data_IF_994117148505
#
_entry.id   IF_994117148505
#
_cell.length_a   1.000
_cell.length_b   1.000
_cell.length_c   1.000
_cell.angle_alpha   90.00
_cell.angle_beta   90.00
_cell.angle_gamma   90.00
#
_symmetry.space_group_name_H-M   'P 1'
#
loop_
_entity.id
_entity.type
_entity.pdbx_description
1 polymer ?
#
# COMPACT_ATOMS: atom_id res chain seq x y z
N UNK A 1 2.49 -35.78 -4.51
CA UNK A 1 3.67 -35.52 -4.14
C UNK A 1 4.06 -34.40 -5.07
N UNK A 2 3.29 -32.76 -5.11
CA UNK A 2 3.56 -31.73 -5.54
C UNK A 2 4.86 -30.85 -5.51
N UNK A 3 5.53 -31.61 -6.12
CA UNK A 3 7.09 -30.75 -6.22
C UNK A 3 6.66 -29.95 -7.59
N UNK A 4 6.68 -28.62 -7.51
CA UNK A 4 6.87 -28.01 -8.55
C UNK A 4 6.41 -26.45 -8.46
N UNK A 5 6.22 -25.92 -7.23
CA UNK A 5 5.64 -24.30 -7.22
C UNK A 5 6.33 -23.59 -5.98
N UNK A 6 7.10 -23.85 -5.45
CA UNK A 6 7.66 -23.03 -4.45
C UNK A 6 8.93 -22.65 -4.90
N UNK A 7 8.45 -21.48 -5.52
CA UNK A 7 9.54 -20.13 -6.16
C UNK A 7 9.39 -19.84 -7.99
N UNK A 8 8.04 -20.31 -8.26
CA UNK A 8 8.24 -19.46 -9.71
C UNK A 8 7.27 -18.25 -9.67
N UNK A 9 6.82 -17.64 -8.73
CA UNK A 9 6.39 -16.28 -8.54
C UNK A 9 7.92 -15.25 -8.68
N UNK A 10 8.87 -15.58 -8.38
CA UNK A 10 10.06 -14.78 -8.94
C UNK A 10 10.34 -14.58 -10.37
N UNK A 11 10.01 -15.29 -11.08
CA UNK A 11 10.03 -15.23 -12.88
C UNK A 11 8.49 -14.03 -13.19
N UNK A 12 7.73 -14.24 -12.34
CA UNK A 12 6.19 -13.12 -12.60
C UNK A 12 6.44 -11.98 -11.83
N UNK A 13 7.21 -11.98 -11.51
CA UNK A 13 7.95 -10.77 -10.38
C UNK A 13 7.88 -9.16 -10.80
N UNK A 14 8.60 -9.36 -12.60
CA UNK A 14 8.49 -8.30 -13.10
C UNK A 14 6.90 -7.85 -13.99
N UNK A 15 6.12 -8.35 -14.29
CA UNK A 15 5.11 -8.60 -14.75
C UNK A 15 4.17 -7.89 -13.81
N UNK A 16 3.92 -8.70 -12.69
CA UNK A 16 3.49 -8.06 -11.26
C UNK A 16 3.93 -6.24 -10.68
N UNK A 17 5.29 -6.66 -10.96
CA UNK A 17 5.21 -4.89 -10.71
C UNK A 17 4.99 -4.00 -11.51
N UNK A 18 5.40 -4.33 -13.19
CA UNK A 18 4.61 -3.49 -13.80
C UNK A 18 3.46 -3.45 -13.55
N UNK A 19 2.24 -4.32 -13.45
CA UNK A 19 0.64 -4.01 -13.56
C UNK A 19 0.52 -2.92 -12.32
N UNK A 20 1.20 -3.09 -11.30
CA UNK A 20 1.14 -2.95 -10.18
C UNK A 20 1.28 -1.20 -10.36
N UNK A 21 2.39 -1.17 -11.52
CA UNK A 21 2.59 0.39 -11.81
C UNK A 21 1.94 1.12 -12.52
N UNK A 22 1.23 0.32 -13.66
CA UNK A 22 0.54 1.24 -14.15
C UNK A 22 -1.01 0.65 -14.23
N UNK A 23 -1.61 0.26 -13.59
CA UNK A 23 -2.65 0.17 -12.67
C UNK A 23 -3.14 1.61 -11.70
N UNK A 24 -4.42 1.64 -12.38
CA UNK A 24 -4.64 3.18 -11.55
C UNK A 24 -5.41 2.69 -9.86
N UNK A 25 -4.86 3.42 -8.89
CA UNK A 25 -5.34 3.21 -7.99
C UNK A 25 -6.57 3.31 -7.04
N UNK A 26 -7.38 2.71 -6.43
CA UNK A 26 -8.76 3.14 -6.33
C UNK A 26 -8.16 4.73 -5.21
N UNK A 27 -7.51 4.45 -4.50
CA UNK A 27 -7.36 5.41 -3.14
C UNK A 27 -6.40 6.86 -3.38
N UNK A 28 -5.85 6.26 -5.16
CA UNK A 28 -5.51 7.75 -5.71
C UNK A 28 -6.27 8.52 -6.95
N UNK A 29 -6.80 7.62 -7.56
CA UNK A 29 -7.61 7.44 -8.91
C UNK A 29 -6.16 7.78 -10.14
N UNK A 30 -4.74 7.43 -9.46
CA UNK A 30 -3.67 7.86 -10.97
C UNK A 30 -2.82 6.37 -10.93
N UNK A 31 -2.13 6.11 -11.41
CA UNK A 31 -1.07 4.95 -11.78
C UNK A 31 -0.01 5.82 -11.08
N UNK A 32 1.05 4.68 -10.44
CA UNK A 32 1.98 5.03 -9.70
C UNK A 32 3.34 5.86 -10.92
N UNK A 33 2.95 5.33 -11.88
CA UNK A 33 4.09 5.71 -13.29
C UNK A 33 3.21 7.07 -13.65
N UNK A 34 2.01 7.51 -13.59
CA UNK A 34 2.12 8.96 -13.81
C UNK A 34 2.36 9.83 -12.78
N UNK A 35 2.06 9.71 -11.51
CA UNK A 35 2.87 10.23 -10.71
C UNK A 35 4.38 10.75 -10.50
N UNK A 36 5.10 9.70 -11.02
CA UNK A 36 6.66 9.32 -11.14
C UNK A 36 7.13 10.46 -12.53
N UNK A 37 6.44 10.06 -13.71
CA UNK A 37 7.11 10.91 -14.74
C UNK A 37 5.81 11.84 -15.10
N UNK A 38 5.00 11.92 -14.64
CA UNK A 38 3.83 13.00 -15.38
C UNK A 38 3.13 12.51 -16.36
N UNK A 39 3.10 11.33 -17.22
CA UNK A 39 2.61 11.16 -18.43
C UNK A 39 2.19 9.47 -17.83
N UNK A 40 1.11 9.11 -18.58
CA UNK A 40 0.47 7.60 -19.21
C UNK A 40 1.97 6.56 -19.62
N UNK A 41 2.03 5.78 -19.61
CA UNK A 41 2.57 5.02 -20.00
C UNK A 41 2.35 3.95 -20.98
N UNK A 42 2.70 4.08 -22.34
CA UNK A 42 2.45 3.13 -23.32
C UNK A 42 2.99 1.23 -22.95
N UNK A 43 1.85 0.99 -22.84
CA UNK A 43 1.25 -0.47 -22.81
C UNK A 43 2.10 -1.60 -23.43
N UNK A 44 2.93 -2.53 -23.10
CA UNK A 44 3.62 -3.55 -23.85
C UNK A 44 2.41 -3.48 -25.13
N UNK A 45 1.54 -4.37 -24.57
CA UNK A 45 0.18 -4.39 -26.18
C UNK A 45 -0.27 -4.01 -26.86
N UNK A 46 0.04 -1.69 -26.48
CA UNK A 46 -0.15 -1.06 -27.38
C UNK A 46 1.01 -1.01 -28.74
N UNK A 47 2.54 -1.52 -28.13
CA UNK A 47 3.33 -1.70 -29.38
C UNK A 47 3.19 -2.93 -29.75
N UNK A 48 2.78 -4.29 -29.40
CA UNK A 48 2.45 -5.12 -30.00
C UNK A 48 1.39 -5.72 -31.38
N UNK A 49 0.09 -4.13 -31.11
CA UNK A 49 -0.95 -3.77 -31.37
C UNK A 49 -0.73 -2.65 -31.52
N UNK A 50 -0.65 -2.01 -33.26
CA UNK A 50 -0.41 -0.54 -33.15
C UNK A 50 -1.57 0.07 -32.81
N UNK A 51 -1.47 0.88 -31.35
CA UNK A 51 -2.54 1.87 -31.40
C UNK A 51 -2.59 2.94 -31.95
N UNK A 52 -3.12 3.92 -31.38
CA UNK A 52 -3.25 4.89 -31.99
C UNK A 52 -1.92 5.84 -31.69
N UNK A 53 -1.88 5.51 -30.23
CA UNK A 53 -0.83 6.16 -29.71
C UNK A 53 0.42 6.17 -29.91
N UNK A 54 0.66 5.20 -30.92
CA UNK A 54 2.13 4.54 -31.33
C UNK A 54 1.90 4.76 -33.08
N UNK A 55 0.84 4.25 -33.53
CA UNK A 55 0.52 4.43 -35.07
C UNK A 55 0.49 6.14 -35.41
N UNK A 56 -0.12 6.72 -34.38
CA UNK A 56 -0.05 8.83 -35.08
C UNK A 56 1.00 8.96 -34.23
N UNK A 57 2.23 8.68 -33.63
CA UNK A 57 3.34 9.30 -32.81
C UNK A 57 4.06 10.65 -33.76
N UNK A 58 3.86 11.69 -32.93
CA UNK A 58 4.50 12.50 -33.23
C UNK A 58 5.36 13.10 -32.34
N UNK A 59 7.02 13.18 -32.09
CA UNK A 59 7.82 13.45 -31.53
C UNK A 59 7.69 14.92 -30.80
N UNK A 60 7.69 15.79 -31.94
CA UNK A 60 7.54 17.25 -31.92
C UNK A 60 6.21 17.49 -30.61
N UNK A 61 5.10 17.24 -30.92
CA UNK A 61 4.07 17.19 -30.18
C UNK A 61 3.93 16.90 -28.91
N UNK A 62 4.89 15.93 -29.23
CA UNK A 62 4.44 14.48 -27.79
C UNK A 62 5.95 15.09 -26.65
N UNK A 63 6.91 15.80 -27.83
CA UNK A 63 7.74 16.19 -26.49
C UNK A 63 7.15 17.73 -25.62
N UNK A 64 6.42 18.54 -26.49
CA UNK A 64 5.72 19.40 -25.99
C UNK A 64 5.36 19.51 -24.62
N UNK A 65 3.88 18.30 -25.09
CA UNK A 65 2.91 17.78 -24.20
C UNK A 65 3.59 17.63 -22.81
N UNK A 66 4.79 16.78 -23.21
CA UNK A 66 5.74 16.45 -22.04
C UNK A 66 5.94 17.34 -21.23
N UNK A 67 6.29 18.36 -21.35
CA UNK A 67 6.65 19.82 -20.30
C UNK A 67 5.34 20.39 -19.87
N UNK A 68 4.50 20.35 -20.32
CA UNK A 68 3.51 20.78 -19.94
C UNK A 68 2.81 19.58 -18.97
N UNK A 69 2.72 18.38 -19.05
CA UNK A 69 2.78 18.19 -18.31
C UNK A 69 3.65 17.74 -16.95
N UNK A 70 4.48 17.79 -17.17
CA UNK A 70 5.54 18.06 -15.96
C UNK A 70 5.42 19.42 -15.28
N UNK A 71 4.72 20.27 -16.10
CA UNK A 71 4.86 21.13 -15.05
C UNK A 71 3.26 21.33 -14.30
N UNK A 72 2.70 20.59 -14.77
CA UNK A 72 1.12 20.41 -13.70
C UNK A 72 1.34 19.31 -12.97
N UNK A 73 2.80 18.50 -12.86
CA UNK A 73 2.92 17.16 -11.94
C UNK A 73 2.63 17.23 -10.64
N UNK A 74 3.05 18.99 -9.83
CA UNK A 74 3.11 19.04 -8.50
C UNK A 74 1.72 19.41 -8.16
N UNK A 75 0.79 19.78 -8.74
CA UNK A 75 -1.01 19.72 -8.54
C UNK A 75 -1.83 18.57 -8.55
N UNK A 76 -0.91 17.56 -9.48
CA UNK A 76 -1.52 16.25 -9.42
C UNK A 76 -1.21 15.52 -8.52
N UNK A 77 0.20 15.49 -7.80
CA UNK A 77 0.50 14.88 -6.42
C UNK A 77 0.13 15.67 -5.69
N UNK A 78 -0.31 16.78 -5.73
CA UNK A 78 -0.55 17.47 -4.15
C UNK A 78 -2.58 16.87 -4.38
N UNK A 79 -2.69 17.09 -5.29
CA UNK A 79 -4.51 16.30 -5.38
C UNK A 79 -4.86 14.75 -5.04
N UNK A 80 -3.30 14.28 -5.29
CA UNK A 80 -3.48 12.40 -5.19
C UNK A 80 -3.43 12.27 -3.70
N UNK A 81 -2.48 13.31 -2.79
CA UNK A 81 -1.83 13.15 -1.60
C UNK A 81 -3.51 13.52 -0.93
N UNK A 82 -4.02 14.41 -1.36
CA UNK A 82 -5.50 14.33 -0.62
C UNK A 82 -6.25 13.53 -0.61
N UNK A 83 -6.78 13.18 -1.76
CA UNK A 83 -7.60 12.10 -2.29
C UNK A 83 -7.02 10.66 -1.53
N UNK A 84 -5.46 10.51 -0.83
CA UNK A 84 -5.11 9.11 -0.46
C UNK A 84 -5.06 9.61 1.13
N UNK A 85 -5.24 10.49 1.61
CA UNK A 85 -5.83 10.75 2.95
C UNK A 85 -7.08 10.94 3.05
N UNK A 86 -7.88 11.19 2.48
CA UNK A 86 -9.07 11.14 2.69
C UNK A 86 -9.88 9.36 2.56
N UNK A 87 -8.95 9.06 1.76
CA UNK A 87 -8.91 7.10 1.31
C UNK A 87 -9.10 6.74 3.04
N UNK A 88 -7.52 7.19 3.09
CA UNK A 88 -7.23 6.29 4.43
C UNK A 88 -8.21 7.04 5.64
N UNK A 89 -8.93 7.95 5.52
CA UNK A 89 -9.77 8.25 7.04
C UNK A 89 -10.94 7.26 6.69
N UNK A 90 -11.30 7.55 5.47
CA UNK A 90 -12.46 6.57 5.21
C UNK A 90 -12.35 5.36 5.48
N UNK A 91 -11.40 4.68 5.40
CA UNK A 91 -10.59 3.39 5.51
C UNK A 91 -10.90 3.44 7.46
N UNK A 92 -10.06 3.99 7.84
CA UNK A 92 -9.81 3.94 9.41
C UNK A 92 -11.41 4.38 9.84
N UNK A 93 -11.98 5.10 9.69
CA UNK A 93 -13.83 4.90 9.99
C UNK A 93 -14.53 4.26 10.21
N UNK A 94 -14.48 3.02 9.37
CA UNK A 94 -15.04 1.74 8.84
C UNK A 94 -14.60 0.97 9.66
N UNK A 95 -13.26 0.93 9.93
CA UNK A 95 -12.86 -0.31 10.65
C UNK A 95 -12.93 0.52 12.42
N UNK A 96 -12.65 1.39 12.90
CA UNK A 96 -12.94 1.92 13.91
C UNK A 96 -14.53 1.79 14.25
N UNK A 97 -15.21 1.66 13.22
CA UNK A 97 -16.61 1.67 14.01
C UNK A 97 -17.41 1.08 14.77
N UNK A 98 -16.49 -0.61 15.14
CA UNK A 98 -16.95 -1.37 16.43
C UNK A 98 -15.82 -1.37 17.49
N UNK A 99 -15.12 -0.56 17.12
CA UNK A 99 -13.62 -0.72 17.96
C UNK A 99 -14.51 0.16 19.82
N UNK A 100 -14.20 -0.06 20.49
CA UNK A 100 -14.58 0.58 21.79
C UNK A 100 -13.24 1.25 22.41
N UNK A 101 -12.61 2.52 22.56
CA UNK A 101 -11.79 3.08 23.14
C UNK A 101 -11.75 2.32 24.56
N UNK A 102 -10.36 1.79 24.83
CA UNK A 102 -10.28 2.03 25.96
C UNK A 102 -9.00 2.10 26.23
N UNK A 103 -8.61 3.69 26.63
CA UNK A 103 -7.44 4.29 27.05
C UNK A 103 -6.76 3.52 28.14
N UNK A 104 -5.24 2.97 28.00
CA UNK A 104 -4.80 2.09 29.03
C UNK A 104 -3.80 3.62 29.98
N UNK A 105 -3.83 3.63 31.49
CA UNK A 105 -3.29 4.50 31.90
C UNK A 105 -2.20 3.92 32.94
N UNK A 106 -1.05 4.62 33.42
CA UNK A 106 -0.05 4.23 33.57
C UNK A 106 -0.82 3.86 35.68
N UNK A 107 -0.56 2.70 35.80
CA UNK A 107 -1.33 1.55 37.26
C UNK A 107 -2.02 0.80 36.69
N UNK A 108 -2.28 0.68 35.49
CA UNK A 108 -3.54 -0.21 35.13
C UNK A 108 -2.77 -1.40 34.74
N UNK A 109 -3.72 -2.97 34.97
CA UNK A 109 -3.29 -3.88 34.93
C UNK A 109 -3.59 -4.53 33.69
N UNK A 110 -3.05 -5.13 33.13
CA UNK A 110 -3.32 -5.62 31.61
C UNK A 110 -2.38 -7.36 31.41
N UNK A 111 -3.19 -7.91 30.22
CA UNK A 111 -2.62 -9.16 30.04
C UNK A 111 -1.56 -8.75 28.54
N UNK A 112 -0.52 -9.54 28.68
CA UNK A 112 -0.11 -9.28 27.21
C UNK A 112 0.17 -10.18 26.58
N UNK A 113 -0.69 -9.99 25.05
CA UNK A 113 -0.59 -11.44 23.58
C UNK A 113 0.53 -11.76 23.49
N UNK A 114 0.73 -13.12 23.90
CA UNK A 114 2.10 -13.92 23.90
C UNK A 114 2.45 -13.70 22.39
N UNK A 115 1.84 -13.84 21.56
CA UNK A 115 2.55 -13.35 20.14
C UNK A 115 2.91 -12.41 19.39
N UNK A 116 2.75 -11.20 20.31
CA UNK A 116 3.34 -9.64 20.16
C UNK A 116 4.80 -10.35 20.85
N UNK A 117 5.14 -11.29 21.53
CA UNK A 117 6.66 -11.61 22.26
C UNK A 117 7.60 -12.82 22.08
N UNK A 118 6.80 -13.75 20.01
CA UNK A 118 7.18 -13.76 19.38
C UNK A 118 7.74 -15.76 20.53
N UNK A 119 7.27 -15.12 21.43
CA UNK A 119 7.47 -16.72 22.48
C UNK A 119 6.19 -17.72 22.08
N UNK A 120 5.41 -17.75 21.04
CA UNK A 120 4.28 -18.29 20.67
C UNK A 120 5.19 -19.99 20.27
N UNK A 121 6.28 -19.74 19.62
CA UNK A 121 6.74 -21.73 19.02
C UNK A 121 7.42 -22.14 20.35
N UNK A 122 7.66 -21.62 21.47
CA UNK A 122 8.06 -21.86 23.07
C UNK A 122 6.56 -22.70 23.47
N UNK A 123 5.55 -22.19 23.13
CA UNK A 123 4.53 -22.67 23.79
C UNK A 123 3.72 -24.17 22.92
N UNK A 124 3.42 -25.19 23.46
CA UNK A 124 2.76 -26.13 22.98
C UNK A 124 1.28 -25.48 22.07
N UNK A 125 0.95 -26.54 21.15
CA UNK A 125 -0.18 -25.64 20.28
C UNK A 125 -1.67 -25.70 21.27
N UNK A 126 -1.34 -25.68 22.65
CA UNK A 126 -2.73 -25.44 23.45
C UNK A 126 -2.60 -24.26 24.45
N UNK A 127 -1.52 -23.58 24.37
CA UNK A 127 -0.56 -23.28 26.04
C UNK A 127 -1.98 -21.89 25.85
N UNK A 128 -1.74 -20.83 26.96
CA UNK A 128 -2.57 -19.37 26.82
C UNK A 128 -2.35 -18.50 25.72
N UNK A 129 -3.59 -18.08 25.62
CA UNK A 129 -2.82 -16.70 24.37
C UNK A 129 -2.28 -15.62 24.85
N UNK A 130 -2.29 -15.63 26.83
CA UNK A 130 -2.10 -14.19 27.31
C UNK A 130 -0.90 -14.73 28.44
N UNK A 131 -0.26 -13.69 28.72
CA UNK A 131 0.18 -14.05 29.57
C UNK A 131 1.04 -12.27 31.29
N UNK A 132 0.56 -12.69 32.10
CA UNK A 132 0.79 -11.73 33.20
C UNK A 132 0.05 -12.66 34.07
N UNK A 133 -0.53 -11.45 35.18
CA UNK A 133 -0.81 -9.58 35.00
C UNK A 133 0.36 -8.94 35.13
N UNK A 134 0.48 -7.90 34.06
CA UNK A 134 1.19 -6.75 34.40
C UNK A 134 0.58 -5.54 34.72
N UNK A 135 1.57 -4.46 34.97
CA UNK A 135 1.44 -3.11 35.54
C UNK A 135 2.09 -1.67 34.44
N UNK A 136 1.14 -0.97 34.06
CA UNK A 136 1.54 -0.21 33.36
C UNK A 136 2.75 0.55 34.16
N UNK A 137 3.60 0.34 33.88
CA UNK A 137 4.94 1.44 34.61
C UNK A 137 4.85 2.85 34.09
N UNK A 138 4.62 3.02 32.62
CA UNK A 138 4.39 4.14 31.75
C UNK A 138 3.96 4.15 30.60
N UNK A 139 3.45 5.22 30.26
CA UNK A 139 2.87 4.94 29.03
C UNK A 139 3.43 6.20 27.69
N UNK A 140 4.06 5.76 26.75
CA UNK A 140 4.64 6.39 25.64
C UNK A 140 4.07 7.27 24.89
N UNK A 141 3.10 6.53 23.84
CA UNK A 141 2.02 7.02 23.21
C UNK A 141 0.53 6.04 23.34
N UNK A 142 -0.15 7.29 23.09
CA UNK A 142 -1.54 6.48 23.05
C UNK A 142 -1.99 5.65 21.94
N UNK A 143 -2.05 4.60 22.40
CA UNK A 143 -2.57 3.05 21.25
C UNK A 143 -0.99 2.03 20.88
N UNK A 144 -0.15 2.40 22.14
CA UNK A 144 1.00 1.04 21.73
C UNK A 144 0.56 0.05 22.75
#
# INVERSE_FOLDING_TARGET
MIEGSSGSWVDDLPGILWSARTTVKESTGQTPFSLVYGNDVVLPVEVGIPSPRVTYYDYEKNEAEKRVNLDFLPETRGNTLLKSIAYKQKIARYFNKRVRPRPLHEGDWVLRKIEATGRRSTLEKMGPNWEGPYKIAKVIRPGT
#
